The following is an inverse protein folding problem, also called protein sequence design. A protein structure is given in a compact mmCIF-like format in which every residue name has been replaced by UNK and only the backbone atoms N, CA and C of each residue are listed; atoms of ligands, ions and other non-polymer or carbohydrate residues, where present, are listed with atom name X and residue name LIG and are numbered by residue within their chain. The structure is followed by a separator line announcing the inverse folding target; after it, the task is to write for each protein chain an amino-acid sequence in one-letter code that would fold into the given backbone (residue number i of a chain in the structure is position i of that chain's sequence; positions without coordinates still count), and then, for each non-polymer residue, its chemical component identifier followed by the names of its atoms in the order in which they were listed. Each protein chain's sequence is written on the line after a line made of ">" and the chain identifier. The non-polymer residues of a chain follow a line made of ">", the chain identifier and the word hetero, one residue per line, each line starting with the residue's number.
data_IF_209352413458
#
_entry.id   IF_209352413458
#
_cell.length_a   1.000
_cell.length_b   1.000
_cell.length_c   1.000
_cell.angle_alpha   90.00
_cell.angle_beta   90.00
_cell.angle_gamma   90.00
#
_symmetry.space_group_name_H-M   'P 1'
#
loop_
_entity.id
_entity.type
_entity.pdbx_description
1 polymer ?
#
# COMPACT_ATOMS: atom_id res chain seq x y z
N UNK A 1 -11.52 0.15 25.05
CA UNK A 1 -10.09 0.61 24.83
C UNK A 1 -9.08 0.53 24.34
N UNK A 2 -9.08 -1.32 24.55
CA UNK A 2 -8.36 -1.62 23.86
C UNK A 2 -7.97 -1.95 22.43
N UNK A 3 -9.37 -1.94 21.81
CA UNK A 3 -9.92 -1.81 20.40
C UNK A 3 -9.63 -0.43 19.82
N UNK A 4 -9.99 0.69 20.68
CA UNK A 4 -9.35 2.12 19.85
C UNK A 4 -7.99 2.26 19.81
N UNK A 5 -7.30 1.86 20.79
CA UNK A 5 -5.78 1.72 20.64
C UNK A 5 -5.74 0.96 19.19
N UNK A 6 -5.71 -0.35 19.17
CA UNK A 6 -5.76 -1.03 17.83
C UNK A 6 -6.08 -0.02 17.04
N UNK A 7 -7.35 0.65 16.69
CA UNK A 7 -7.61 1.29 15.41
C UNK A 7 -6.34 2.82 15.51
N UNK A 8 -5.96 3.13 16.05
CA UNK A 8 -5.35 4.60 16.69
C UNK A 8 -3.77 3.92 15.68
N UNK A 9 -3.67 2.47 15.75
CA UNK A 9 -2.32 1.69 15.52
C UNK A 9 -2.35 2.31 14.01
N UNK A 10 -3.60 1.43 13.83
CA UNK A 10 -3.87 0.93 12.41
C UNK A 10 -4.01 2.34 11.39
N UNK A 11 -4.21 3.37 12.14
CA UNK A 11 -4.43 4.81 11.35
C UNK A 11 -3.40 5.44 11.57
N UNK A 12 -2.10 5.27 12.81
CA UNK A 12 -1.16 6.48 12.49
C UNK A 12 0.01 5.42 12.01
N UNK A 13 0.21 4.06 12.32
CA UNK A 13 1.46 3.48 11.99
C UNK A 13 1.26 1.60 11.79
N UNK A 14 1.81 1.33 10.68
CA UNK A 14 1.74 -0.39 10.28
C UNK A 14 3.25 -0.74 10.73
N UNK A 15 3.76 -1.14 11.31
CA UNK A 15 5.06 -2.23 11.25
C UNK A 15 4.95 -3.79 10.72
N UNK A 16 5.47 -3.96 10.34
CA UNK A 16 5.35 -5.62 9.75
C UNK A 16 7.22 -5.97 9.02
N UNK A 17 7.35 -7.09 9.40
CA UNK A 17 9.16 -7.24 9.32
C UNK A 17 9.76 -5.88 8.87
N UNK A 18 10.80 -5.50 7.72
CA UNK A 18 11.55 -4.55 7.76
C UNK A 18 10.51 -3.37 7.51
N UNK A 19 9.42 -3.01 7.44
CA UNK A 19 8.52 -2.26 6.81
C UNK A 19 7.84 -1.42 8.12
N UNK A 20 7.56 -0.24 7.86
CA UNK A 20 7.31 0.78 8.68
C UNK A 20 6.81 1.70 8.01
N UNK A 21 4.95 1.94 7.89
CA UNK A 21 4.13 3.05 7.60
C UNK A 21 3.55 3.82 8.13
N UNK A 22 3.67 4.77 8.05
CA UNK A 22 2.91 5.96 8.99
C UNK A 22 1.73 6.65 7.58
N UNK A 23 0.59 6.72 7.66
CA UNK A 23 -0.16 6.75 6.61
C UNK A 23 -0.50 8.15 6.95
N UNK A 24 -0.47 8.55 8.25
CA UNK A 24 -1.27 10.27 8.56
C UNK A 24 -0.17 10.92 7.65
N UNK A 25 1.66 10.53 8.14
CA UNK A 25 2.46 11.45 8.01
C UNK A 25 2.97 11.34 6.60
N UNK A 26 2.22 10.46 5.83
CA UNK A 26 2.71 9.83 4.61
C UNK A 26 4.79 9.33 4.55
N UNK A 27 4.17 8.91 5.53
CA UNK A 27 6.01 8.14 5.62
C UNK A 27 5.59 7.03 5.43
N UNK A 28 7.34 6.37 5.06
CA UNK A 28 7.21 4.77 4.55
C UNK A 28 8.83 4.78 4.73
N UNK A 29 8.96 3.78 5.82
CA UNK A 29 10.44 3.31 5.78
C UNK A 29 10.74 1.88 5.99
N UNK A 30 11.92 1.42 4.96
CA UNK A 30 12.32 -0.01 4.73
C UNK A 30 13.75 -0.44 5.21
N UNK A 31 13.34 -1.16 6.29
CA UNK A 31 14.91 -1.43 6.79
C UNK A 31 15.77 -0.20 7.13
N UNK A 32 15.01 0.63 7.83
CA UNK A 32 16.36 2.09 8.13
C UNK A 32 15.96 3.25 7.09
N UNK A 33 15.63 2.73 5.92
CA UNK A 33 15.74 3.79 4.48
C UNK A 33 13.82 4.31 4.44
N UNK A 34 14.24 5.52 4.01
CA UNK A 34 13.11 6.32 3.53
C UNK A 34 12.39 6.41 2.38
N UNK A 35 11.49 5.53 1.90
CA UNK A 35 11.06 5.48 0.53
C UNK A 35 9.87 6.59 0.31
N UNK A 36 10.03 6.99 -0.65
CA UNK A 36 9.51 7.89 -0.93
C UNK A 36 8.04 7.47 -2.76
N UNK A 37 7.43 7.65 -2.07
CA UNK A 37 6.23 7.49 -3.46
C UNK A 37 5.51 9.34 -3.36
N UNK A 38 4.28 8.85 -4.48
CA UNK A 38 3.47 10.38 -4.71
C UNK A 38 2.72 9.99 -3.81
N UNK A 39 1.98 11.21 -3.51
CA UNK A 39 0.36 11.25 -3.10
C UNK A 39 -0.56 10.22 -3.75
N UNK A 40 -0.92 10.44 -4.93
CA UNK A 40 -1.70 9.25 -5.65
C UNK A 40 -1.47 7.74 -5.41
N UNK A 41 -0.26 7.61 -5.55
CA UNK A 41 0.59 6.06 -4.74
C UNK A 41 0.32 5.81 -3.13
N UNK A 42 0.01 6.97 -2.87
CA UNK A 42 -0.03 6.50 -1.24
C UNK A 42 -1.53 6.15 -1.04
N UNK A 43 -2.56 7.22 -1.91
CA UNK A 43 -3.75 6.64 -1.48
C UNK A 43 -4.52 5.43 -2.38
N UNK A 44 -3.64 5.08 -3.85
CA UNK A 44 -3.48 3.30 -3.91
C UNK A 44 -3.17 2.42 -2.45
N UNK A 45 -2.17 2.51 -2.33
CA UNK A 45 -1.23 2.03 -1.13
C UNK A 45 -2.58 1.45 0.07
N UNK A 46 -3.07 2.78 0.37
CA UNK A 46 -4.06 2.60 1.63
C UNK A 46 -5.23 1.92 1.71
N UNK A 47 -5.62 2.24 0.28
CA UNK A 47 -7.13 1.51 -0.24
C UNK A 47 -6.36 -0.31 -0.29
N UNK A 48 -5.36 -0.24 -0.73
CA UNK A 48 -5.19 -2.01 -0.92
C UNK A 48 -5.06 -2.48 0.86
N UNK A 49 -4.43 -1.59 1.67
CA UNK A 49 -4.35 -1.55 2.67
C UNK A 49 -5.70 -2.06 3.99
N UNK A 50 -6.53 -1.52 3.12
CA UNK A 50 -7.86 -0.71 4.02
C UNK A 50 -8.44 -2.48 4.08
N UNK A 51 -8.21 -3.67 3.81
CA UNK A 51 -8.30 -4.70 4.13
C UNK A 51 -7.54 -5.47 3.09
N UNK A 52 -6.33 -6.27 4.02
CA UNK A 52 -5.08 -6.99 3.56
C UNK A 52 -5.48 -8.59 3.44
N UNK A 53 -6.67 -9.15 3.42
CA UNK A 53 -7.20 -10.37 3.30
C UNK A 53 -7.59 -10.40 2.01
N UNK A 54 -8.00 -9.38 1.22
CA UNK A 54 -8.83 -8.89 0.05
C UNK A 54 -8.23 -8.89 -1.45
N UNK A 55 -8.19 -8.99 -2.43
CA UNK A 55 -7.78 -8.80 -3.69
C UNK A 55 -9.03 -7.26 -4.23
N UNK A 56 -8.17 -6.94 -5.08
CA UNK A 56 -8.95 -5.74 -5.42
C UNK A 56 -8.66 -5.48 -7.14
N UNK A 57 -9.74 -5.27 -7.63
CA UNK A 57 -9.66 -5.33 -9.34
C UNK A 57 -8.96 -4.06 -9.88
N UNK A 58 -8.31 -3.92 -11.28
CA UNK A 58 -8.45 -2.46 -11.50
C UNK A 58 -9.63 -1.48 -11.42
N UNK A 59 -10.80 -1.91 -11.69
CA UNK A 59 -11.98 -0.82 -11.58
C UNK A 59 -12.22 -0.51 -9.80
N UNK A 60 -12.10 -1.79 -9.09
CA UNK A 60 -12.06 -1.33 -7.90
C UNK A 60 -11.36 -0.05 -7.35
N UNK A 61 -9.84 -0.34 -7.47
CA UNK A 61 -9.19 0.78 -7.20
C UNK A 61 -9.15 2.14 -8.38
N UNK A 62 -9.44 2.22 -9.34
CA UNK A 62 -9.85 3.32 -9.48
C UNK A 62 -10.87 4.23 -9.04
N UNK A 63 -12.20 3.59 -9.24
CA UNK A 63 -13.33 3.70 -8.01
C UNK A 63 -12.94 4.32 -7.08
N UNK A 64 -12.09 3.73 -6.41
CA UNK A 64 -11.34 4.23 -4.68
C UNK A 64 -11.01 5.45 -5.01
N UNK A 65 -9.99 5.91 -5.72
CA UNK A 65 -8.92 5.83 -5.71
C UNK A 65 -9.35 7.73 -6.88
N UNK A 66 -10.27 7.59 -7.57
CA UNK A 66 -11.03 8.55 -8.53
C UNK A 66 -10.09 8.55 -9.71
N UNK A 67 -9.57 7.68 -10.03
CA UNK A 67 -9.12 7.53 -11.07
C UNK A 67 -9.77 6.56 -12.59
N UNK A 68 -9.41 6.95 -13.85
CA UNK A 68 -10.24 6.45 -14.75
C UNK A 68 -8.80 4.90 -15.27
N UNK A 69 -10.51 4.35 -15.17
CA UNK A 69 -10.05 2.74 -15.05
C UNK A 69 -8.70 2.87 -16.00
N UNK A 70 -8.72 3.23 -16.99
CA UNK A 70 -7.45 2.97 -18.22
C UNK A 70 -6.30 3.20 -18.31
N UNK A 71 -6.42 4.44 -17.05
CA UNK A 71 -5.12 4.68 -16.63
C UNK A 71 -4.47 4.08 -15.11
N UNK A 72 -5.55 3.81 -14.25
CA UNK A 72 -5.18 3.02 -13.19
C UNK A 72 -4.19 1.93 -13.40
N UNK A 73 -3.97 1.02 -14.07
CA UNK A 73 -3.05 0.01 -14.25
C UNK A 73 -1.99 0.49 -14.45
N UNK A 74 -1.47 1.37 -15.01
CA UNK A 74 -0.26 2.27 -14.87
C UNK A 74 0.07 3.01 -13.87
N UNK A 75 -0.47 3.68 -12.77
CA UNK A 75 -0.24 3.86 -11.58
C UNK A 75 0.03 2.91 -10.71
N UNK A 76 -1.10 1.84 -10.70
CA UNK A 76 -0.59 0.74 -9.68
C UNK A 76 1.06 0.22 -9.99
N UNK A 77 0.91 0.06 -10.99
CA UNK A 77 2.28 -0.38 -12.27
C UNK A 77 4.08 0.28 -11.37
N UNK A 78 3.70 1.60 -11.52
CA UNK A 78 4.93 2.24 -11.24
C UNK A 78 4.42 2.34 -9.92
N UNK A 79 3.68 2.26 -9.13
CA UNK A 79 3.80 1.95 -7.41
C UNK A 79 4.67 1.08 -6.76
N UNK A 80 4.66 -0.23 -7.85
CA UNK A 80 5.27 -1.44 -7.64
C UNK A 80 6.50 -1.71 -7.84
N UNK A 81 6.86 -0.77 -9.00
CA UNK A 81 7.82 -0.39 -9.68
C UNK A 81 9.02 0.56 -8.87
N UNK A 82 8.04 1.92 -8.35
CA UNK A 82 8.88 2.54 -7.54
C UNK A 82 9.39 1.72 -5.81
N UNK A 83 8.51 0.81 -5.33
CA UNK A 83 8.79 0.30 -4.04
C UNK A 83 10.23 -1.01 -4.27
N UNK A 84 9.78 -1.53 -5.44
CA UNK A 84 11.10 -2.60 -5.86
C UNK A 84 11.92 -1.90 -5.72
N UNK A 85 12.17 -0.64 -6.77
CA UNK A 85 13.73 -0.50 -7.38
C UNK A 85 13.87 0.69 -5.80
N UNK A 86 13.32 0.83 -4.25
CA UNK A 86 14.12 1.22 -3.65
C UNK A 86 14.37 0.43 -2.81
N UNK A 87 13.61 -0.88 -2.79
CA UNK A 87 14.11 -1.73 -1.45
C UNK A 87 14.53 -3.17 -2.20
N UNK A 88 13.99 -3.66 -2.88
CA UNK A 88 14.60 -5.00 -3.36
C UNK A 88 13.36 -6.09 -3.30
N UNK A 89 12.53 -5.26 -2.80
CA UNK A 89 11.05 -6.10 -1.77
C UNK A 89 9.70 -5.35 -2.76
N UNK A 90 8.40 -6.09 -1.95
CA UNK A 90 7.10 -5.62 -2.63
C UNK A 90 6.40 -6.35 -1.42
N UNK A 91 5.50 -4.87 -1.29
CA UNK A 91 3.92 -5.04 -0.51
C UNK A 91 3.02 -5.46 -0.83
N UNK A 92 2.93 -5.15 -2.39
CA UNK A 92 1.50 -5.85 -2.77
C UNK A 92 1.90 -6.91 -3.93
N UNK A 93 1.01 -7.53 -4.17
CA UNK A 93 0.88 -8.75 -4.80
C UNK A 93 0.03 -8.51 -6.76
N UNK A 94 0.40 -8.92 -7.70
CA UNK A 94 -0.64 -8.89 -8.48
C UNK A 94 -0.99 -9.84 -9.18
N UNK A 95 -1.93 -11.11 -8.86
CA UNK A 95 -2.46 -12.49 -9.33
C UNK A 95 -3.39 -11.91 -10.25
N UNK A 96 -3.21 -12.76 -11.59
CA UNK A 96 -3.96 -12.30 -12.96
C UNK A 96 -4.19 -10.85 -12.77
N UNK A 97 -5.55 -10.30 -13.02
CA UNK A 97 -5.81 -8.90 -12.50
C UNK A 97 -6.36 -8.09 -11.55
N UNK A 98 -5.75 -9.11 -10.66
CA UNK A 98 -5.73 -8.05 -8.89
C UNK A 98 -5.08 -8.23 -7.97
N UNK A 99 -5.05 -7.11 -7.34
CA UNK A 99 -4.31 -6.63 -6.62
C UNK A 99 -4.31 -7.20 -5.35
N UNK A 100 -3.19 -7.14 -4.34
CA UNK A 100 -3.27 -7.56 -2.80
C UNK A 100 -2.46 -7.12 -2.03
N UNK A 101 -2.63 -6.58 -0.81
CA UNK A 101 -1.10 -6.00 0.38
C UNK A 101 -1.12 -7.34 0.66
N UNK A 102 0.64 -7.87 0.61
CA UNK A 102 1.36 -8.20 1.24
C UNK A 102 2.14 -8.53 1.84
N UNK A 103 1.85 -8.77 3.18
CA UNK A 103 1.98 -8.60 4.60
C UNK A 103 3.20 -9.91 4.31
N UNK A 104 4.45 -9.28 4.45
CA UNK A 104 5.70 -10.18 4.62
C UNK A 104 6.15 -10.04 6.09
N UNK A 105 5.89 -11.36 6.62
CA UNK A 105 6.14 -11.83 7.91
C UNK A 105 7.30 -12.66 8.16
N UNK A 106 7.93 -12.15 9.15
CA UNK A 106 9.47 -13.03 8.84
C UNK A 106 10.00 -13.22 10.07
#
# INVERSE_FOLDING_TARGET
>A
VMWLDMQNILEERVHFGKWDIEFKKKRMIYDGTEIVITDLQWDILEFLMSDSELSFSIKGIAYATNIEVYEAPIYVEELLKTIKEQTGSAIVQKNEERYSFVEITN
#
